data_IF_503632199090
#
_entry.id   IF_503632199090
#
_cell.length_a   1.000
_cell.length_b   1.000
_cell.length_c   1.000
_cell.angle_alpha   90.00
_cell.angle_beta   90.00
_cell.angle_gamma   90.00
#
_symmetry.space_group_name_H-M   'P 1'
#
loop_
_entity.id
_entity.type
_entity.pdbx_description
1 polymer ?
#
# COMPACT_ATOMS: atom_id res chain seq x y z
N UNK A 1 1.77 22.87 23.93
CA UNK A 1 3.15 21.90 24.67
C UNK A 1 4.03 21.88 23.73
N UNK A 2 4.79 22.37 24.04
CA UNK A 2 6.21 22.48 23.17
C UNK A 2 6.78 20.98 22.99
N UNK A 3 7.42 20.78 21.72
CA UNK A 3 7.53 19.57 21.20
C UNK A 3 9.16 19.12 21.88
N UNK A 4 9.74 20.14 22.68
CA UNK A 4 11.00 20.08 23.30
C UNK A 4 11.17 18.66 24.34
N UNK A 5 10.04 18.34 24.88
CA UNK A 5 10.47 17.40 25.88
C UNK A 5 10.29 15.90 25.72
N UNK A 6 10.17 15.30 23.92
CA UNK A 6 9.78 14.07 23.76
C UNK A 6 11.64 13.19 23.92
N UNK A 7 11.44 11.74 23.88
CA UNK A 7 12.92 11.37 24.10
C UNK A 7 13.14 10.91 22.74
N UNK A 8 14.52 10.94 22.50
CA UNK A 8 15.15 10.62 21.01
C UNK A 8 15.38 9.27 21.23
N UNK A 9 14.73 8.63 19.99
CA UNK A 9 14.75 7.35 19.62
C UNK A 9 16.22 6.58 19.69
N UNK A 10 17.29 7.50 19.05
CA UNK A 10 18.64 7.24 18.78
C UNK A 10 19.26 6.18 17.96
N UNK A 11 20.49 6.23 17.36
CA UNK A 11 20.93 5.20 16.51
C UNK A 11 21.04 3.86 16.63
N UNK A 12 21.10 3.54 18.16
CA UNK A 12 21.64 2.27 18.69
C UNK A 12 19.96 1.06 17.91
N UNK A 13 20.78 0.07 17.39
CA UNK A 13 19.90 -1.03 16.95
C UNK A 13 18.97 -0.25 15.78
N UNK A 14 19.70 0.38 14.96
CA UNK A 14 19.27 0.86 14.02
C UNK A 14 20.38 0.53 12.58
N UNK A 15 19.63 0.29 11.51
CA UNK A 15 20.79 -0.55 10.09
C UNK A 15 20.36 1.00 9.03
N UNK A 16 21.17 1.40 8.29
CA UNK A 16 21.47 2.03 7.43
C UNK A 16 21.51 3.43 7.93
N UNK A 17 22.11 4.41 7.01
CA UNK A 17 21.73 5.50 6.92
C UNK A 17 21.66 6.07 5.67
N UNK A 18 20.77 7.01 5.02
CA UNK A 18 20.54 7.61 4.64
C UNK A 18 20.47 9.23 4.40
N UNK A 19 21.62 9.73 4.25
CA UNK A 19 21.87 11.94 4.70
C UNK A 19 20.79 11.98 3.79
N UNK A 20 20.25 13.18 4.15
CA UNK A 20 19.26 14.26 3.50
C UNK A 20 19.78 15.63 3.64
N UNK A 21 19.23 16.25 2.57
CA UNK A 21 19.49 17.58 2.53
C UNK A 21 18.99 18.21 3.97
N UNK A 22 19.00 19.69 4.31
CA UNK A 22 18.36 20.74 4.95
C UNK A 22 18.49 20.15 6.57
N UNK A 23 19.38 19.21 7.23
CA UNK A 23 19.48 18.65 7.99
C UNK A 23 18.65 17.77 8.70
N UNK A 24 18.71 16.65 8.10
CA UNK A 24 17.66 15.28 7.78
C UNK A 24 18.62 14.09 7.54
N UNK A 25 17.58 12.82 7.89
CA UNK A 25 18.80 11.86 7.82
C UNK A 25 17.53 10.42 8.20
N UNK A 26 17.24 9.52 7.00
CA UNK A 26 16.82 8.32 7.43
C UNK A 26 17.65 7.32 7.97
N UNK A 27 16.79 6.60 8.85
CA UNK A 27 17.75 5.23 9.69
C UNK A 27 16.65 4.18 9.51
N UNK A 28 16.81 2.67 9.76
CA UNK A 28 15.85 2.03 9.74
C UNK A 28 16.04 1.30 10.86
N UNK A 29 15.08 1.23 12.24
CA UNK A 29 15.15 0.56 13.28
C UNK A 29 15.00 -1.23 12.91
N UNK A 30 15.87 -2.19 12.99
CA UNK A 30 15.80 -3.33 13.01
C UNK A 30 15.51 -4.01 14.25
N UNK A 31 15.86 -3.53 15.58
CA UNK A 31 15.87 -4.47 16.80
C UNK A 31 14.56 -3.98 17.47
N UNK A 32 13.77 -4.77 18.23
CA UNK A 32 12.88 -4.57 18.80
C UNK A 32 12.61 -3.41 19.43
N UNK A 33 14.29 -3.23 20.18
CA UNK A 33 14.42 -1.93 21.19
C UNK A 33 14.30 -0.69 20.39
N UNK A 34 15.05 -0.92 19.78
CA UNK A 34 14.89 0.37 18.59
C UNK A 34 13.33 0.51 18.16
N UNK A 35 12.48 0.05 17.59
CA UNK A 35 11.08 0.16 17.08
C UNK A 35 10.41 0.32 18.41
N UNK A 36 10.38 0.13 19.90
CA UNK A 36 9.65 0.43 21.34
C UNK A 36 10.27 2.37 21.33
N UNK A 37 11.70 2.48 21.13
CA UNK A 37 12.73 3.87 21.21
C UNK A 37 11.38 4.83 20.57
N UNK A 38 11.63 4.18 19.21
CA UNK A 38 10.64 4.76 18.08
C UNK A 38 9.69 5.55 17.94
N UNK A 39 8.75 4.15 18.77
CA UNK A 39 7.21 5.01 19.54
C UNK A 39 6.70 5.08 20.32
N UNK A 40 7.62 5.60 20.96
CA UNK A 40 7.52 6.71 22.49
C UNK A 40 8.49 8.01 22.14
N UNK A 41 9.19 8.15 20.82
CA UNK A 41 9.67 9.30 20.56
C UNK A 41 8.46 9.98 19.30
N UNK A 42 8.08 8.99 19.02
CA UNK A 42 7.43 9.13 18.18
C UNK A 42 5.70 9.36 18.43
N UNK A 43 5.32 9.37 19.94
CA UNK A 43 4.18 8.57 20.79
C UNK A 43 3.41 8.14 19.57
N UNK A 44 3.57 7.32 19.12
CA UNK A 44 2.42 6.12 18.21
C UNK A 44 2.40 4.76 18.46
N UNK A 45 1.88 3.93 17.72
CA UNK A 45 1.84 2.70 17.87
C UNK A 45 3.13 1.83 18.01
N UNK A 46 4.02 1.85 17.53
CA UNK A 46 5.02 1.97 17.44
C UNK A 46 5.51 1.24 18.70
N UNK A 47 5.28 1.86 19.80
CA UNK A 47 5.62 1.76 21.36
C UNK A 47 5.15 -0.27 21.82
N UNK A 48 3.74 -0.11 21.42
CA UNK A 48 2.96 -1.30 21.79
C UNK A 48 3.00 -2.35 21.11
N UNK A 49 3.26 -2.21 20.00
CA UNK A 49 3.15 -3.47 18.90
C UNK A 49 4.12 -4.63 19.09
N UNK A 50 4.23 -6.11 18.68
CA UNK A 50 4.62 -7.05 18.89
C UNK A 50 5.79 -7.43 17.55
N UNK A 51 5.38 -6.39 16.69
CA UNK A 51 6.57 -6.41 15.38
C UNK A 51 7.53 -7.61 14.60
N UNK A 52 7.43 -8.69 15.13
CA UNK A 52 7.90 -10.04 14.50
C UNK A 52 8.43 -9.97 12.91
N UNK A 53 7.80 -9.27 12.08
CA UNK A 53 7.95 -9.00 11.13
C UNK A 53 9.15 -7.95 10.56
N UNK A 54 9.14 -6.94 11.52
CA UNK A 54 10.45 -5.74 11.26
C UNK A 54 11.48 -5.97 11.90
N UNK A 55 11.86 -7.12 12.34
CA UNK A 55 13.24 -7.34 13.39
C UNK A 55 14.32 -8.35 12.58
N UNK A 56 15.22 -7.96 12.59
CA UNK A 56 16.16 -8.38 11.96
C UNK A 56 16.33 -8.70 10.52
N UNK A 57 15.49 -7.96 9.76
CA UNK A 57 15.72 -7.63 8.47
C UNK A 57 16.97 -6.50 7.82
N UNK A 58 18.25 -6.95 7.13
CA UNK A 58 18.72 -6.38 6.73
C UNK A 58 18.54 -6.12 5.33
N UNK A 59 17.82 -6.85 4.72
CA UNK A 59 17.87 -6.44 2.98
C UNK A 59 16.37 -5.76 2.85
N UNK A 60 17.08 -4.81 2.01
CA UNK A 60 16.31 -3.70 1.51
C UNK A 60 14.58 -3.57 1.30
N UNK A 61 14.40 -4.91 0.50
CA UNK A 61 12.97 -5.48 0.14
C UNK A 61 12.40 -6.05 1.14
N UNK A 62 12.58 -6.57 2.48
CA UNK A 62 12.22 -6.64 3.75
C UNK A 62 11.43 -5.95 4.23
N UNK A 63 9.81 -6.22 5.11
CA UNK A 63 9.36 -5.55 5.44
C UNK A 63 10.14 -4.51 6.70
N UNK A 64 9.91 -3.37 6.43
CA UNK A 64 10.58 -2.25 7.54
C UNK A 64 10.05 -1.09 8.01
N UNK A 65 10.56 -0.79 9.05
CA UNK A 65 9.90 0.90 9.69
C UNK A 65 11.41 1.56 9.01
N UNK A 66 11.40 2.68 8.26
CA UNK A 66 11.89 3.79 8.24
C UNK A 66 12.08 4.94 9.13
N UNK A 67 12.75 5.54 9.96
CA UNK A 67 12.81 6.94 10.88
C UNK A 67 13.33 7.56 10.57
N UNK A 68 12.38 9.47 9.86
CA UNK A 68 13.61 10.35 9.60
C UNK A 68 13.89 11.24 10.81
N UNK A 69 15.02 11.56 10.85
CA UNK A 69 15.52 12.14 11.66
C UNK A 69 15.68 13.52 11.71
N UNK A 70 15.77 14.33 12.89
CA UNK A 70 16.64 15.59 12.53
C UNK A 70 18.01 15.75 12.49
N UNK A 71 18.92 15.68 11.98
CA UNK A 71 20.35 16.19 12.47
C UNK A 71 21.12 16.65 13.58
N UNK A 72 20.02 17.54 14.02
CA UNK A 72 20.40 18.79 15.26
C UNK A 72 20.44 18.34 16.27
N UNK A 73 19.70 17.39 16.27
CA UNK A 73 19.25 16.57 17.94
C UNK A 73 18.47 15.19 17.76
N UNK A 74 18.44 14.03 16.65
CA UNK A 74 18.19 13.36 16.88
C UNK A 74 16.61 13.01 16.79
N UNK A 75 16.13 13.82 16.59
CA UNK A 75 14.56 13.76 17.00
C UNK A 75 13.66 13.24 16.03
N UNK A 76 13.35 11.68 15.95
CA UNK A 76 11.88 11.85 14.97
C UNK A 76 11.04 12.55 14.55
N UNK A 77 10.62 12.62 13.24
CA UNK A 77 9.46 13.52 12.93
C UNK A 77 8.76 12.55 12.09
N UNK A 78 9.41 11.48 11.48
CA UNK A 78 8.20 10.78 10.87
C UNK A 78 8.52 9.13 10.64
N UNK A 79 8.19 8.85 10.42
CA UNK A 79 8.28 7.17 9.85
C UNK A 79 7.65 6.90 9.16
N UNK A 80 7.73 5.45 8.13
CA UNK A 80 7.37 4.43 7.00
C UNK A 80 7.33 3.35 7.35
N UNK A 81 6.18 3.20 6.96
CA UNK A 81 5.54 1.40 7.20
C UNK A 81 6.03 0.90 5.62
N UNK A 82 7.00 -0.24 5.47
CA UNK A 82 7.19 -0.57 4.30
C UNK A 82 6.90 -2.06 4.54
N UNK A 83 6.11 -2.49 3.84
CA UNK A 83 5.99 -4.02 3.84
C UNK A 83 6.08 -4.36 2.11
N UNK A 84 7.10 -5.41 2.04
CA UNK A 84 8.13 -5.07 1.44
C UNK A 84 8.66 -4.13 0.32
N UNK A 85 7.76 -4.04 -0.88
CA UNK A 85 8.17 -2.38 -1.59
C UNK A 85 7.14 -1.42 -1.95
N UNK A 86 6.01 -2.01 -1.23
CA UNK A 86 4.77 -0.95 -0.54
C UNK A 86 4.60 -0.23 0.84
N UNK A 87 4.73 1.03 0.52
CA UNK A 87 4.71 2.16 1.28
C UNK A 87 2.85 1.94 1.89
N UNK A 88 3.25 1.46 3.42
CA UNK A 88 1.53 0.89 3.65
C UNK A 88 0.81 2.55 4.84
N UNK A 89 1.86 2.91 5.01
CA UNK A 89 1.55 4.21 6.09
C UNK A 89 3.15 5.13 5.99
N UNK A 90 2.58 6.24 6.09
CA UNK A 90 3.39 7.48 6.02
C UNK A 90 3.00 8.19 7.34
N UNK A 91 3.73 8.07 8.59
CA UNK A 91 2.94 9.34 9.83
C UNK A 91 4.28 9.74 10.42
N UNK A 92 3.61 11.06 10.91
CA UNK A 92 4.34 12.17 11.69
C UNK A 92 4.52 11.75 13.04
N UNK A 93 4.80 12.73 13.93
CA UNK A 93 4.51 12.58 15.48
C UNK A 93 3.01 12.14 16.01
N UNK A 94 2.78 11.56 16.83
CA UNK A 94 1.32 11.13 17.38
C UNK A 94 0.16 10.48 16.61
N UNK A 95 1.01 10.31 15.44
CA UNK A 95 0.31 9.31 14.38
C UNK A 95 -0.64 10.74 13.28
N UNK A 96 -0.18 11.48 13.54
CA UNK A 96 -0.62 13.01 12.71
C UNK A 96 -0.18 13.09 11.25
N UNK A 97 -0.45 13.63 10.52
CA UNK A 97 -0.01 13.55 8.95
C UNK A 97 1.24 13.80 9.05
N UNK A 98 2.16 13.27 8.40
CA UNK A 98 3.55 13.97 8.25
C UNK A 98 4.08 15.40 7.67
N UNK A 99 5.11 16.18 7.97
CA UNK A 99 4.94 17.82 7.94
C UNK A 99 5.58 17.86 6.47
N UNK A 100 5.21 18.93 5.75
CA UNK A 100 5.49 18.97 4.01
C UNK A 100 6.95 18.78 4.22
N UNK A 101 8.11 19.05 4.90
CA UNK A 101 9.36 19.35 5.07
C UNK A 101 9.83 17.38 5.14
N UNK A 102 9.21 16.99 5.72
CA UNK A 102 9.39 15.18 6.16
C UNK A 102 8.75 14.61 4.95
N UNK A 103 7.37 15.29 4.38
CA UNK A 103 7.31 14.31 3.09
C UNK A 103 7.78 14.61 1.53
N UNK A 104 8.83 15.55 2.00
CA UNK A 104 9.58 15.80 0.64
C UNK A 104 11.21 15.29 1.03
N UNK A 105 11.44 14.70 2.23
CA UNK A 105 12.24 13.75 2.33
C UNK A 105 12.56 12.54 2.12
N UNK A 106 11.10 11.87 1.60
CA UNK A 106 10.79 10.77 1.09
C UNK A 106 11.54 9.78 -0.05
N UNK A 107 12.17 11.21 -0.76
CA UNK A 107 12.46 10.99 -2.34
C UNK A 107 13.81 10.59 -2.46
N UNK A 108 14.52 10.87 -1.30
CA UNK A 108 15.52 10.31 -1.26
C UNK A 108 15.73 8.80 -0.46
N UNK A 109 14.83 8.06 0.10
CA UNK A 109 14.14 7.05 0.52
C UNK A 109 14.20 6.25 -1.16
N UNK A 110 13.07 7.03 -1.50
CA UNK A 110 13.40 6.43 -3.04
C UNK A 110 13.86 5.92 -4.36
N UNK A 111 15.01 7.36 -4.14
CA UNK A 111 15.90 7.21 -4.82
C UNK A 111 17.37 6.29 -4.33
N UNK A 112 17.20 5.83 -2.96
CA UNK A 112 17.51 4.57 -2.44
C UNK A 112 17.11 3.16 -2.95
N UNK A 113 16.23 2.78 -3.21
CA UNK A 113 15.59 1.69 -3.57
C UNK A 113 15.81 1.67 -5.17
N UNK A 114 15.41 2.94 -5.54
CA UNK A 114 16.15 2.65 -7.27
C UNK A 114 16.83 2.30 -7.58
N UNK A 115 18.13 2.93 -6.56
CA UNK A 115 19.66 2.83 -7.24
C UNK A 115 20.16 1.63 -6.92
N UNK A 116 19.28 0.55 -6.48
CA UNK A 116 19.21 -1.22 -6.26
C UNK A 116 18.93 -1.58 -6.62
N UNK A 117 17.71 -1.15 -8.31
CA UNK A 117 16.99 -1.55 -8.76
C UNK A 117 15.73 -1.98 -8.26
N UNK A 118 15.13 -1.07 -7.25
CA UNK A 118 13.65 -2.06 -6.62
C UNK A 118 13.00 -0.42 -6.54
N UNK A 119 11.46 -0.40 -6.72
CA UNK A 119 10.71 0.36 -7.14
C UNK A 119 9.92 0.40 -5.80
N UNK A 120 9.71 1.61 -5.12
CA UNK A 120 8.80 1.61 -4.10
C UNK A 120 6.86 1.99 -4.89
N UNK A 121 6.31 1.34 -4.39
CA UNK A 121 4.79 1.66 -4.59
C UNK A 121 4.10 2.54 -3.44
N UNK A 122 3.26 3.39 -3.64
CA UNK A 122 2.41 3.90 -2.35
C UNK A 122 1.01 3.18 -1.77
N UNK A 123 0.39 2.86 -1.20
CA UNK A 123 -0.89 2.84 -0.77
C UNK A 123 -1.44 3.89 -0.70
N UNK A 124 -2.74 3.93 -1.18
CA UNK A 124 -3.43 5.55 -1.28
C UNK A 124 -3.92 5.91 -0.48
N UNK A 125 -4.07 5.45 1.01
CA UNK A 125 -4.15 5.87 2.13
C UNK A 125 -3.14 6.96 3.13
N UNK A 126 -1.63 6.97 2.40
CA UNK A 126 -0.39 7.39 2.81
C UNK A 126 -0.09 9.49 2.81
N UNK A 127 -1.46 10.10 1.64
CA UNK A 127 -1.48 11.24 1.64
C UNK A 127 0.06 12.17 0.89
N UNK A 128 0.64 10.98 0.75
CA UNK A 128 2.26 11.44 -0.01
C UNK A 128 1.45 10.89 -1.53
N UNK A 129 1.89 11.99 -2.56
CA UNK A 129 1.97 12.06 -4.01
C UNK A 129 3.55 12.21 -4.31
N UNK A 130 3.65 10.80 -4.74
CA UNK A 130 5.09 10.96 -6.20
C UNK A 130 4.76 10.97 -6.77
N UNK A 131 5.97 12.38 -7.78
CA UNK A 131 6.30 12.13 -9.18
C UNK A 131 6.65 11.13 -9.73
N UNK A 132 7.07 11.49 -10.93
CA UNK A 132 7.53 10.44 -11.84
C UNK A 132 9.07 10.73 -11.85
N UNK A 133 9.53 11.62 -11.84
CA UNK A 133 10.84 11.87 -10.91
C UNK A 133 11.41 11.35 -9.95
N UNK A 134 10.72 10.80 -9.46
CA UNK A 134 10.51 10.61 -7.49
C UNK A 134 10.51 11.66 -6.52
N UNK A 135 10.31 12.65 -6.61
CA UNK A 135 10.28 13.83 -5.79
C UNK A 135 8.68 13.52 -4.91
N UNK A 136 9.18 14.07 -3.98
CA UNK A 136 7.98 14.07 -3.32
C UNK A 136 7.35 15.00 -2.15
N UNK A 137 5.66 14.93 -2.41
CA UNK A 137 5.06 15.83 -1.63
C UNK A 137 3.80 15.41 -0.34
N UNK A 138 3.88 16.43 0.06
CA UNK A 138 2.05 16.19 1.14
C UNK A 138 0.59 16.30 0.11
N UNK A 139 0.22 15.90 0.18
CA UNK A 139 -1.07 15.68 -1.06
C UNK A 139 -1.54 16.94 -0.82
N UNK A 140 -1.70 17.93 -0.03
CA UNK A 140 -2.73 19.20 0.40
C UNK A 140 -1.49 20.50 -0.09
N UNK A 141 0.25 20.15 -0.36
CA UNK A 141 1.00 20.93 -0.71
C UNK A 141 1.37 20.97 -2.43
N UNK A 142 0.88 19.24 -2.89
CA UNK A 142 1.45 19.11 -4.00
C UNK A 142 0.97 20.25 -4.97
N UNK A 143 1.74 20.00 -5.97
CA UNK A 143 1.40 20.75 -7.32
C UNK A 143 -0.26 20.42 -7.46
N UNK A 144 -1.15 21.32 -8.51
CA UNK A 144 -2.36 21.23 -8.69
C UNK A 144 -2.53 20.38 -9.74
N UNK A 145 -1.61 20.15 -10.84
CA UNK A 145 -1.43 19.13 -11.87
C UNK A 145 -1.17 17.84 -11.66
N UNK A 146 -0.17 17.73 -10.43
CA UNK A 146 0.39 16.47 -10.00
C UNK A 146 -0.99 15.60 -9.31
N UNK A 147 -1.64 16.38 -8.09
CA UNK A 147 -3.04 16.02 -7.92
C UNK A 147 -3.73 15.79 -9.21
N UNK A 148 -4.26 16.58 -10.17
CA UNK A 148 -5.00 15.69 -10.83
C UNK A 148 -5.04 14.41 -11.72
N UNK A 149 -3.13 14.68 -12.07
CA UNK A 149 -3.16 13.47 -12.96
C UNK A 149 -3.27 12.42 -11.92
N UNK A 150 -2.49 12.10 -10.50
CA UNK A 150 -3.19 11.11 -9.49
C UNK A 150 -4.65 10.78 -9.49
N UNK A 151 -5.69 11.97 -9.39
CA UNK A 151 -7.05 11.54 -9.47
C UNK A 151 -7.51 11.21 -10.95
N UNK A 152 -7.03 11.10 -12.05
CA UNK A 152 -6.86 11.11 -13.48
C UNK A 152 -6.83 8.85 -13.57
N UNK A 153 -5.72 9.10 -12.96
CA UNK A 153 -4.95 8.12 -13.11
C UNK A 153 -6.06 6.85 -12.42
N UNK A 154 -6.33 7.29 -10.49
CA UNK A 154 -6.99 6.54 -9.83
C UNK A 154 -8.66 6.28 -10.68
N UNK A 155 -9.21 7.33 -11.31
CA UNK A 155 -10.36 7.29 -11.46
C UNK A 155 -10.40 6.04 -12.53
N UNK A 156 -9.29 6.62 -14.06
CA UNK A 156 -8.87 5.34 -14.83
C UNK A 156 -8.88 3.81 -14.51
N UNK A 157 -8.11 3.34 -13.24
CA UNK A 157 -7.82 2.21 -12.52
C UNK A 157 -9.58 2.03 -12.02
N UNK A 158 -10.39 2.53 -11.90
CA UNK A 158 -11.91 2.12 -10.95
C UNK A 158 -12.46 2.22 -11.89
N UNK A 159 -12.47 2.54 -13.69
CA UNK A 159 -13.44 2.50 -14.42
C UNK A 159 -12.86 1.09 -14.93
N UNK A 160 -11.51 0.76 -14.94
CA UNK A 160 -11.13 -0.34 -15.66
C UNK A 160 -11.80 -1.75 -14.54
N UNK A 161 -11.40 -1.53 -13.49
CA UNK A 161 -11.91 -2.55 -12.24
C UNK A 161 -13.59 -2.45 -12.38
N UNK A 162 -14.57 -1.96 -13.23
CA UNK A 162 -15.89 -1.38 -12.66
C UNK A 162 -16.42 -2.52 -14.15
N UNK A 163 -15.35 -2.55 -15.57
CA UNK A 163 -15.78 -2.93 -16.21
C UNK A 163 -14.96 -3.89 -16.33
N UNK A 164 -14.15 -4.83 -16.14
CA UNK A 164 -13.68 -5.90 -15.94
C UNK A 164 -14.41 -7.19 -14.89
N UNK A 165 -15.36 -6.02 -13.73
CA UNK A 165 -16.42 -6.80 -12.95
C UNK A 165 -17.57 -7.01 -13.75
N UNK A 166 -18.20 -6.37 -14.09
CA UNK A 166 -19.14 -6.69 -15.46
C UNK A 166 -18.77 -7.55 -16.60
N UNK A 167 -17.86 -7.57 -17.16
CA UNK A 167 -17.01 -8.84 -18.09
C UNK A 167 -17.36 -9.94 -17.31
N UNK A 168 -16.72 -10.25 -15.69
CA UNK A 168 -17.03 -11.55 -15.02
C UNK A 168 -18.59 -11.94 -14.90
N UNK A 169 -19.29 -10.94 -14.46
CA UNK A 169 -20.72 -11.30 -14.15
C UNK A 169 -21.74 -11.79 -15.39
N UNK A 170 -21.10 -10.88 -16.61
CA UNK A 170 -21.72 -11.48 -18.11
C UNK A 170 -21.20 -12.31 -18.44
N UNK A 171 -19.82 -13.20 -18.30
CA UNK A 171 -19.39 -14.18 -18.48
C UNK A 171 -19.71 -15.59 -17.13
N UNK A 172 -20.09 -14.92 -15.93
CA UNK A 172 -20.78 -16.51 -14.81
C UNK A 172 -22.49 -16.32 -15.15
N UNK A 173 -22.94 -15.42 -15.95
CA UNK A 173 -24.75 -15.72 -16.24
C UNK A 173 -24.19 -16.53 -17.33
N UNK A 174 -23.57 -16.51 -18.25
CA UNK A 174 -23.39 -17.40 -19.75
C UNK A 174 -22.86 -18.85 -19.24
N UNK A 175 -22.40 -18.90 -18.48
CA UNK A 175 -22.15 -20.04 -17.86
C UNK A 175 -23.32 -20.65 -17.25
N UNK A 176 -23.88 -20.44 -16.42
CA UNK A 176 -24.99 -20.73 -15.85
C UNK A 176 -26.30 -20.75 -16.87
N UNK A 177 -26.30 -19.91 -18.14
CA UNK A 177 -27.13 -20.42 -18.94
C UNK A 177 -26.93 -21.60 -19.48
N UNK A 178 -25.55 -22.11 -20.24
CA UNK A 178 -25.22 -23.20 -20.66
C UNK A 178 -25.09 -25.01 -19.68
N UNK A 179 -25.25 -24.58 -18.08
CA UNK A 179 -25.49 -25.45 -17.24
C UNK A 179 -26.75 -25.68 -17.47
N UNK A 180 -27.56 -24.73 -17.24
CA UNK A 180 -29.22 -24.93 -17.43
C UNK A 180 -29.42 -25.27 -18.86
N UNK A 181 -29.12 -25.45 -19.73
CA UNK A 181 -29.23 -25.73 -21.05
C UNK A 181 -29.12 -27.56 -21.36
N UNK A 182 -27.78 -27.48 -20.20
CA UNK A 182 -27.39 -29.00 -20.82
C UNK A 182 -28.03 -30.01 -19.60
N UNK A 183 -28.51 -29.45 -18.72
CA UNK A 183 -29.23 -30.20 -17.54
C UNK A 183 -30.99 -30.03 -18.32
N UNK A 184 -31.32 -29.39 -19.34
CA UNK A 184 -32.70 -29.34 -19.67
C UNK A 184 -31.78 -30.58 -21.02
N UNK A 185 -31.17 -30.47 -22.12
CA UNK A 185 -30.74 -31.85 -22.60
C UNK A 185 -30.40 -33.33 -22.32
N UNK A 186 -29.96 -33.10 -20.82
CA UNK A 186 -29.70 -34.61 -19.86
C UNK A 186 -31.05 -35.20 -19.66
N UNK A 187 -32.24 -34.58 -19.29
CA UNK A 187 -33.61 -35.15 -19.43
C UNK A 187 -34.04 -35.79 -20.67
N UNK A 188 -33.43 -36.30 -21.61
CA UNK A 188 -33.76 -37.33 -22.40
C UNK A 188 -33.38 -38.41 -22.08
N UNK A 189 -34.44 -38.69 -21.10
CA UNK A 189 -34.37 -40.27 -20.56
C UNK A 189 -34.18 -41.35 -21.46
N UNK A 190 -33.28 -42.25 -21.45
CA UNK A 190 -32.94 -43.70 -22.20
C UNK A 190 -33.44 -44.49 -21.73
N UNK A 191 -34.45 -44.97 -22.15
CA UNK A 191 -35.91 -45.62 -22.26
C UNK A 191 -35.53 -47.07 -23.07
N UNK A 192 -34.09 -47.55 -22.87
CA UNK A 192 -33.85 -49.02 -23.25
C UNK A 192 -34.32 -49.03 -25.03
N UNK A 193 -34.02 -48.71 -25.82
CA UNK A 193 -33.02 -48.92 -26.91
C UNK A 193 -33.87 -48.11 -28.16
N UNK A 194 -35.08 -47.17 -28.13
CA UNK A 194 -35.57 -45.93 -28.76
C UNK A 194 -35.48 -44.99 -28.47
N UNK A 195 -34.99 -43.96 -29.28
CA UNK A 195 -35.00 -42.44 -29.02
C UNK A 195 -36.75 -42.26 -29.61
N UNK A 196 -37.33 -41.38 -29.20
CA UNK A 196 -38.86 -40.83 -29.87
C UNK A 196 -38.64 -39.44 -29.04
N UNK A 197 -38.63 -38.40 -30.21
CA UNK A 197 -38.47 -36.98 -30.09
C UNK A 197 -40.31 -36.40 -29.57
N UNK A 198 -40.18 -36.82 -28.57
CA UNK A 198 -41.63 -35.95 -27.77
C UNK A 198 -41.30 -34.34 -27.92
N UNK A 199 -42.27 -34.21 -28.84
CA UNK A 199 -43.25 -33.51 -29.28
C UNK A 199 -44.16 -32.71 -28.57
N UNK A 200 -44.28 -31.77 -27.41
CA UNK A 200 -45.21 -31.21 -26.88
C UNK A 200 -45.17 -30.06 -26.52
N UNK A 201 -45.38 -29.28 -27.98
CA UNK A 201 -45.69 -27.55 -27.13
C UNK A 201 -46.88 -27.50 -27.17
N UNK A 202 -47.53 -27.57 -26.00
CA UNK A 202 -48.81 -27.28 -25.67
C UNK A 202 -48.73 -25.46 -25.79
N UNK A 203 -49.31 -25.18 -26.76
CA UNK A 203 -50.35 -23.87 -27.06
C UNK A 203 -51.35 -23.58 -26.37
N UNK A 204 -51.19 -22.42 -24.95
CA UNK A 204 -51.79 -22.21 -24.50
C UNK A 204 -53.12 -20.95 -25.07
N UNK A 205 -54.15 -21.13 -25.46
CA UNK A 205 -55.06 -20.75 -25.82
C UNK A 205 -55.25 -19.71 -24.16
#
# INVERSE_FOLDING_TARGET
MILSDRPVAGDLGTDERIDCPDGYYWVRPTTREALVREGHAMKNCLADRLYPDFVGHERLSAPSIWSLRRKSDGRSIADIELYFLEVLQVRGVANNLVGPQAAKQIEHLIARYRRNGLEMTFHHACKVLVAPDGRTWRRDKAPADLVAAQISEAKARLLAARTMRRQMLEAADAILALEQDYDAAAVVVWNGGRATVGADVQVRQ
#
